data_IF_660460639599
#
_entry.id   IF_660460639599
#
_cell.length_a   1.000
_cell.length_b   1.000
_cell.length_c   1.000
_cell.angle_alpha   90.00
_cell.angle_beta   90.00
_cell.angle_gamma   90.00
#
_symmetry.space_group_name_H-M   'P 1'
#
loop_
_entity.id
_entity.type
_entity.pdbx_description
1 polymer ?
#
# COMPACT_ATOMS: atom_id res chain seq x y z
N UNK A 1 -4.54 -5.75 -15.69
CA UNK A 1 -3.12 -6.03 -15.14
C UNK A 1 -2.84 -4.88 -15.54
N UNK A 2 -2.59 -4.04 -14.29
CA UNK A 2 -1.62 -2.75 -14.46
C UNK A 2 -0.16 -2.87 -14.79
N UNK A 3 0.51 -2.36 -15.37
CA UNK A 3 1.88 -2.60 -15.87
C UNK A 3 2.47 -1.84 -15.19
N UNK A 4 3.00 -2.27 -13.64
CA UNK A 4 3.80 -1.62 -12.80
C UNK A 4 5.54 -1.52 -12.77
N UNK A 5 5.61 -2.74 -14.32
CA UNK A 5 7.72 -2.72 -14.13
C UNK A 5 8.11 -1.06 -15.15
N UNK A 6 6.77 -0.65 -16.53
CA UNK A 6 7.15 0.05 -17.44
C UNK A 6 6.34 1.70 -17.01
N UNK A 7 5.28 1.45 -16.14
CA UNK A 7 4.65 2.74 -15.98
C UNK A 7 4.48 3.23 -14.23
N UNK A 8 4.80 4.14 -13.99
CA UNK A 8 4.50 4.98 -13.04
C UNK A 8 2.72 5.36 -12.40
N UNK A 9 2.19 5.14 -11.58
CA UNK A 9 1.20 5.45 -11.18
C UNK A 9 0.66 6.07 -10.22
N UNK A 10 -0.31 6.75 -9.95
CA UNK A 10 -0.98 8.03 -8.86
C UNK A 10 -1.43 7.19 -7.85
N UNK A 11 -1.59 7.16 -6.81
CA UNK A 11 -1.94 6.84 -5.77
C UNK A 11 -3.21 6.30 -6.14
N UNK A 12 -4.27 7.12 -6.34
CA UNK A 12 -5.79 6.46 -6.65
C UNK A 12 -5.73 5.25 -7.63
N UNK A 13 -5.30 5.19 -8.96
CA UNK A 13 -5.09 3.89 -9.57
C UNK A 13 -4.19 2.83 -9.01
N UNK A 14 -2.89 3.31 -8.07
CA UNK A 14 -2.77 1.90 -7.14
C UNK A 14 -3.32 1.21 -6.31
N UNK A 15 -4.77 2.21 -5.71
CA UNK A 15 -5.63 1.75 -4.64
C UNK A 15 -6.54 1.41 -5.54
N UNK A 16 -7.26 1.42 -6.70
CA UNK A 16 -7.87 0.64 -7.17
C UNK A 16 -7.73 -0.82 -7.99
N UNK A 17 -6.23 -0.94 -8.20
CA UNK A 17 -5.66 -2.33 -8.52
C UNK A 17 -5.49 -3.06 -7.41
N UNK A 18 -5.12 -2.64 -6.05
CA UNK A 18 -4.41 -3.03 -5.49
C UNK A 18 -4.55 -4.55 -4.52
N UNK A 19 -6.17 -4.85 -5.20
CA UNK A 19 -6.11 -6.63 -5.29
C UNK A 19 -5.89 -7.16 -6.19
N UNK A 20 -5.26 -6.21 -7.31
CA UNK A 20 -5.05 -7.47 -8.93
C UNK A 20 -3.52 -6.83 -9.33
N UNK A 21 -3.00 -6.87 -8.08
CA UNK A 21 -1.30 -6.67 -8.06
C UNK A 21 -0.70 -6.79 -7.24
N UNK A 22 0.45 -7.88 -6.98
CA UNK A 22 1.17 -8.11 -5.97
C UNK A 22 1.87 -6.56 -4.71
N UNK A 23 1.60 -6.67 -3.90
CA UNK A 23 2.01 -5.57 -2.94
C UNK A 23 3.23 -5.26 -2.95
N UNK A 24 4.09 -6.36 -2.92
CA UNK A 24 5.82 -6.38 -3.16
C UNK A 24 6.15 -6.07 -4.81
N UNK A 25 5.05 -5.82 -5.47
CA UNK A 25 5.58 -5.57 -7.06
C UNK A 25 5.34 -3.95 -6.59
N UNK A 26 4.40 -3.35 -6.34
CA UNK A 26 3.98 -2.28 -5.68
C UNK A 26 5.23 -1.64 -5.20
N UNK A 27 5.88 -2.16 -4.27
CA UNK A 27 6.81 -1.55 -3.14
C UNK A 27 8.16 -1.61 -4.13
N UNK A 28 8.42 -2.41 -4.91
CA UNK A 28 9.67 -2.33 -5.54
C UNK A 28 9.91 -1.30 -7.05
N UNK A 29 8.49 -1.28 -7.25
CA UNK A 29 8.25 -0.99 -8.84
C UNK A 29 8.03 1.03 -8.84
N UNK A 30 7.40 1.37 -8.02
CA UNK A 30 6.30 2.41 -7.38
C UNK A 30 6.86 3.16 -6.41
N UNK A 31 7.35 4.25 -6.59
CA UNK A 31 7.58 5.38 -5.56
C UNK A 31 6.74 5.39 -4.83
N UNK A 32 6.19 5.21 -2.91
CA UNK A 32 5.21 5.49 -2.72
C UNK A 32 5.37 6.26 -1.42
N UNK A 33 4.83 7.28 -0.95
CA UNK A 33 4.47 7.43 0.59
C UNK A 33 4.26 6.57 1.73
N UNK A 34 5.14 7.40 2.83
CA UNK A 34 5.03 6.68 4.14
C UNK A 34 3.35 6.19 4.19
N UNK A 35 2.40 7.62 4.09
CA UNK A 35 0.99 7.55 4.45
C UNK A 35 -0.09 5.91 3.47
N UNK A 36 0.98 6.26 2.66
CA UNK A 36 0.73 4.92 1.17
C UNK A 36 1.08 3.67 1.88
N UNK A 37 2.14 3.24 2.10
CA UNK A 37 3.04 2.10 3.01
C UNK A 37 2.24 1.82 4.09
N UNK A 38 1.69 2.62 4.68
CA UNK A 38 1.17 2.32 6.45
C UNK A 38 -0.36 2.27 5.94
N UNK A 39 -0.94 2.47 5.42
CA UNK A 39 -2.23 2.33 5.09
C UNK A 39 -2.41 0.85 4.03
N UNK A 40 -1.79 0.74 3.25
CA UNK A 40 -2.28 -0.58 2.35
C UNK A 40 -0.54 -1.32 2.13
N UNK A 41 0.32 -0.74 2.04
CA UNK A 41 1.20 -2.09 2.17
C UNK A 41 1.65 -2.65 3.41
N UNK A 42 1.72 -2.38 4.18
CA UNK A 42 1.49 -2.82 5.45
C UNK A 42 0.88 -3.32 6.47
N UNK A 43 -0.68 -2.97 5.84
CA UNK A 43 -1.68 -3.54 6.31
C UNK A 43 -2.45 -4.62 6.03
N UNK A 44 -2.54 -5.96 6.92
CA UNK A 44 -2.64 -7.03 7.25
C UNK A 44 -4.29 -6.96 6.40
N UNK A 45 -5.30 -6.29 6.13
CA UNK A 45 -6.06 -6.43 5.34
C UNK A 45 -5.68 -6.80 3.60
N UNK A 46 -4.57 -6.19 3.21
CA UNK A 46 -4.26 -6.13 1.70
C UNK A 46 -3.10 -7.65 1.91
N UNK A 47 -2.43 -7.58 2.69
CA UNK A 47 -1.42 -8.63 2.87
C UNK A 47 -2.33 -10.13 2.79
N UNK A 48 -3.34 -10.56 1.64
CA UNK A 48 -4.09 -11.61 1.57
C UNK A 48 -3.22 -12.85 1.34
N UNK A 49 -1.74 -13.03 0.56
CA UNK A 49 -1.04 -13.93 0.04
C UNK A 49 0.16 -14.11 0.94
N UNK A 50 0.72 -15.45 1.47
CA UNK A 50 2.07 -14.85 1.87
C UNK A 50 3.06 -14.94 1.68
N UNK A 51 3.09 -14.15 -0.04
CA UNK A 51 4.27 -13.47 -0.68
C UNK A 51 4.14 -12.18 -0.61
N UNK A 52 3.13 -12.07 -0.20
CA UNK A 52 2.45 -10.16 0.62
C UNK A 52 2.74 -10.68 2.15
N UNK A 53 3.79 -10.98 2.57
CA UNK A 53 4.06 -10.73 4.06
C UNK A 53 5.33 -9.58 4.14
N UNK A 54 4.75 -8.18 4.12
CA UNK A 54 5.72 -6.98 3.84
C UNK A 54 5.74 -6.99 4.79
N UNK A 55 6.92 -6.29 5.31
CA UNK A 55 7.47 -5.79 6.88
C UNK A 55 7.81 -4.22 6.76
N UNK A 56 7.69 -3.52 8.07
CA UNK A 56 8.55 -2.37 7.79
C UNK A 56 10.23 -2.19 7.09
N UNK A 57 10.89 -2.84 8.25
CA UNK A 57 12.43 -3.10 7.02
C UNK A 57 12.64 -3.44 5.53
N UNK A 58 11.25 -4.69 4.69
CA UNK A 58 11.07 -4.71 3.63
C UNK A 58 10.79 -2.98 2.93
N UNK A 59 9.66 -2.41 3.54
CA UNK A 59 9.49 -1.12 2.66
C UNK A 59 10.94 -0.29 3.24
N UNK A 60 11.67 0.10 4.06
CA UNK A 60 12.61 0.65 4.14
C UNK A 60 14.14 0.34 3.23
N UNK A 61 14.53 -1.20 3.01
CA UNK A 61 14.79 -2.18 2.14
C UNK A 61 14.72 -1.52 0.46
N UNK A 62 13.27 -1.65 -0.18
CA UNK A 62 13.04 -1.15 -1.30
C UNK A 62 12.55 0.40 -1.83
N UNK A 63 12.44 1.34 -0.48
CA UNK A 63 11.82 2.75 -0.29
C UNK A 63 12.89 3.15 0.27
N UNK A 64 14.07 3.42 -0.23
CA UNK A 64 15.10 4.19 1.25
C UNK A 64 15.01 5.59 1.19
N UNK A 65 14.04 6.20 0.51
CA UNK A 65 13.92 8.00 0.68
C UNK A 65 12.79 7.92 2.33
N UNK A 66 12.33 6.54 2.70
CA UNK A 66 11.40 6.33 3.58
C UNK A 66 12.60 5.79 5.03
N UNK A 67 12.34 7.07 5.87
CA UNK A 67 12.78 6.28 7.32
C UNK A 67 12.31 6.20 8.05
N UNK A 68 13.25 5.16 8.83
CA UNK A 68 12.39 3.70 9.49
C UNK A 68 11.77 4.73 10.37
N UNK A 69 12.14 5.48 11.26
CA UNK A 69 11.98 6.56 12.19
C UNK A 69 10.55 6.85 11.92
N UNK A 70 10.23 7.65 10.59
CA UNK A 70 9.18 8.18 10.37
C UNK A 70 8.15 7.23 9.81
N UNK A 71 8.44 6.12 9.67
CA UNK A 71 7.52 4.88 8.70
C UNK A 71 7.35 4.14 10.57
N UNK A 72 8.33 4.22 11.40
CA UNK A 72 7.48 3.62 12.68
C UNK A 72 6.60 4.20 13.26
N UNK A 73 7.19 5.76 13.42
CA UNK A 73 6.01 7.01 13.99
C UNK A 73 4.92 7.06 13.30
N UNK A 74 4.60 6.98 11.79
CA UNK A 74 3.64 6.64 10.86
C UNK A 74 2.65 5.06 11.37
N UNK A 75 3.56 3.94 11.60
CA UNK A 75 2.46 2.78 12.04
C UNK A 75 2.10 2.95 13.52
N UNK A 76 2.26 3.91 14.36
CA UNK A 76 2.19 4.04 16.07
C UNK A 76 1.19 5.09 15.72
N UNK A 77 1.12 6.06 15.21
CA UNK A 77 0.37 7.22 15.04
C UNK A 77 -1.73 6.88 14.28
N UNK A 78 -0.79 5.54 13.28
CA UNK A 78 -2.18 4.94 12.38
C UNK A 78 -3.29 4.10 13.05
N UNK A 79 -3.85 5.25 13.87
CA UNK A 79 -5.18 4.01 14.22
C UNK A 79 -6.18 3.26 12.94
N UNK A 80 -6.03 2.17 13.58
CA UNK A 80 -6.35 1.74 12.48
C UNK A 80 -7.96 1.26 12.33
N UNK A 81 -8.92 2.31 12.72
CA UNK A 81 -10.25 2.78 12.58
C UNK A 81 -10.06 3.82 11.75
N UNK A 82 -9.20 4.60 10.95
CA UNK A 82 -9.45 5.66 9.87
C UNK A 82 -9.37 5.06 8.37
N UNK A 83 -9.20 3.58 8.47
CA UNK A 83 -10.21 2.63 6.95
C UNK A 83 -11.72 2.90 7.69
N UNK A 84 -12.36 3.69 7.88
CA UNK A 84 -14.10 4.16 7.62
C UNK A 84 -13.97 4.13 6.23
N UNK A 85 -14.22 2.79 5.19
CA UNK A 85 -14.40 3.04 4.05
C UNK A 85 -15.15 4.15 3.85
N UNK A 86 -15.24 5.08 3.16
CA UNK A 86 -15.96 5.24 2.14
C UNK A 86 -16.43 4.78 1.18
N UNK A 87 -17.22 3.95 1.46
CA UNK A 87 -18.25 3.64 0.70
C UNK A 87 -17.74 2.75 -0.81
N UNK A 88 -17.62 1.48 -0.59
CA UNK A 88 -17.01 0.51 -1.90
C UNK A 88 -18.36 0.02 -2.11
N UNK A 89 -19.66 0.34 -1.41
CA UNK A 89 -21.19 0.02 -2.04
C UNK A 89 -21.96 0.72 -2.74
N UNK A 90 -20.90 1.40 -3.47
CA UNK A 90 -22.16 2.26 -4.11
C UNK A 90 -21.64 2.88 -5.58
N UNK A 91 -21.72 1.52 -6.23
CA UNK A 91 -21.15 1.44 -8.13
C UNK A 91 -21.48 -0.01 -8.20
N UNK A 92 -22.66 -0.80 -7.70
CA UNK A 92 -22.98 -1.55 -8.55
C UNK A 92 -24.74 -1.86 -8.78
N UNK A 93 -25.05 -0.67 -8.27
CA UNK A 93 -26.43 -0.38 -8.87
C UNK A 93 -26.74 0.59 -9.94
N UNK A 94 -26.66 0.40 -11.18
CA UNK A 94 -27.03 1.01 -12.47
C UNK A 94 -27.19 -0.07 -13.66
#
# INVERSE_FOLDING_TARGET
MIDLYNNKYDRTTLKENIYAVKLIDILKTQTIDIKFAVRYILNKKYQIHKEDNITAPLVIKYQSHIKYEELQKAILDYESDDDSVDNFEIISLK
#
